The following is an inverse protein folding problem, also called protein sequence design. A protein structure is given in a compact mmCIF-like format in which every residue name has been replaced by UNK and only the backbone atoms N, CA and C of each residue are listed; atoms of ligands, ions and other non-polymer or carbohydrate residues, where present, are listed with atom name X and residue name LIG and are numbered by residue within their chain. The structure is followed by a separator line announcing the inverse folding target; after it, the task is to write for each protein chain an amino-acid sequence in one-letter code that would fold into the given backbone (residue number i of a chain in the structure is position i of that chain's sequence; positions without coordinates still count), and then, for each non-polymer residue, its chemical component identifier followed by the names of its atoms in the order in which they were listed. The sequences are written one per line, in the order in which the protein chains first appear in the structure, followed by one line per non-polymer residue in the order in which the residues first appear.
data_IF_383946108949
#
_entry.id   IF_383946108949
#
_cell.length_a   1.000
_cell.length_b   1.000
_cell.length_c   1.000
_cell.angle_alpha   90.00
_cell.angle_beta   90.00
_cell.angle_gamma   90.00
#
_symmetry.space_group_name_H-M   'P 1'
#
loop_
_entity.id
_entity.type
_entity.pdbx_description
1 polymer ?
#
# COMPACT_ATOMS: atom_id res chain seq x y z
N UNK A 1 -30.52 56.92 -20.58
CA UNK A 1 -29.51 56.66 -22.03
C UNK A 1 -28.71 55.15 -21.15
N UNK A 2 -29.98 54.18 -21.44
CA UNK A 2 -29.31 52.69 -21.55
C UNK A 2 -28.05 52.23 -22.03
N UNK A 3 -27.32 52.07 -21.74
CA UNK A 3 -26.07 50.97 -22.70
C UNK A 3 -25.82 50.09 -21.67
N UNK A 4 -26.14 48.96 -22.50
CA UNK A 4 -25.82 47.37 -22.43
C UNK A 4 -24.75 47.27 -23.33
N UNK A 5 -23.92 46.16 -22.72
CA UNK A 5 -23.01 45.10 -23.21
C UNK A 5 -21.69 45.23 -22.52
N UNK A 6 -21.36 44.22 -21.71
CA UNK A 6 -20.28 43.04 -21.84
C UNK A 6 -20.83 41.69 -21.04
N UNK A 7 -20.76 40.67 -22.31
CA UNK A 7 -21.21 39.09 -21.68
C UNK A 7 -19.47 38.88 -21.31
N UNK A 8 -19.12 38.24 -19.81
CA UNK A 8 -18.15 38.08 -19.74
C UNK A 8 -17.96 37.01 -18.75
N UNK A 9 -18.04 35.72 -19.42
CA UNK A 9 -18.53 34.23 -19.15
C UNK A 9 -16.59 34.02 -18.27
N UNK A 10 -16.32 34.68 -17.20
CA UNK A 10 -15.27 33.93 -16.82
C UNK A 10 -15.61 32.56 -15.63
N UNK A 11 -15.24 31.56 -16.63
CA UNK A 11 -14.88 30.56 -15.60
C UNK A 11 -14.51 30.43 -14.48
N UNK A 12 -15.46 30.39 -13.25
CA UNK A 12 -14.32 29.90 -12.46
C UNK A 12 -14.15 28.64 -12.11
N UNK A 13 -13.01 27.91 -12.31
CA UNK A 13 -12.42 26.92 -12.56
C UNK A 13 -12.46 26.11 -10.82
N UNK A 14 -13.77 25.37 -10.77
CA UNK A 14 -13.34 24.40 -9.47
C UNK A 14 -12.22 23.61 -9.39
N UNK A 15 -10.90 24.78 -8.90
CA UNK A 15 -9.73 23.79 -8.64
C UNK A 15 -10.53 22.26 -7.52
N UNK A 16 -10.73 21.39 -8.30
CA UNK A 16 -11.02 20.17 -6.90
C UNK A 16 -9.22 19.86 -6.82
N UNK A 17 -8.94 20.32 -5.61
CA UNK A 17 -7.77 19.61 -5.10
C UNK A 17 -8.00 18.04 -5.18
N UNK A 18 -7.61 17.31 -6.28
CA UNK A 18 -6.78 16.10 -6.12
C UNK A 18 -6.18 15.96 -5.09
N UNK A 19 -6.29 15.47 -4.17
CA UNK A 19 -5.56 15.13 -3.07
C UNK A 19 -5.22 13.23 -3.91
N UNK A 20 -4.45 13.18 -4.08
CA UNK A 20 -3.82 12.08 -4.74
C UNK A 20 -3.50 11.40 -3.30
N UNK A 21 -4.71 10.47 -2.93
CA UNK A 21 -4.24 9.74 -1.94
C UNK A 21 -2.84 8.84 -1.83
N UNK A 22 -1.81 9.22 -1.36
CA UNK A 22 -0.96 8.64 -1.22
C UNK A 22 -0.43 7.32 -0.57
N UNK A 23 -1.99 6.51 -0.06
CA UNK A 23 -1.90 5.30 0.24
C UNK A 23 -0.80 4.40 -0.80
N UNK A 24 0.38 4.75 -0.24
CA UNK A 24 1.42 3.42 -0.66
C UNK A 24 0.40 2.35 -0.51
N UNK A 25 0.52 1.61 -1.50
CA UNK A 25 -0.16 0.35 -1.04
C UNK A 25 0.61 -0.85 -0.66
N UNK A 26 0.79 -0.97 0.33
CA UNK A 26 2.06 -1.59 1.06
C UNK A 26 1.32 -2.77 0.61
N UNK A 27 2.08 -3.06 -0.05
CA UNK A 27 2.23 -5.33 -0.71
C UNK A 27 2.01 -5.78 0.30
N UNK A 28 1.06 -6.41 0.58
CA UNK A 28 0.90 -6.94 1.26
C UNK A 28 0.66 -8.64 0.80
N UNK A 29 1.43 -9.85 1.61
CA UNK A 29 1.47 -11.12 1.06
C UNK A 29 1.07 -11.96 2.95
N UNK A 30 0.24 -13.09 2.06
CA UNK A 30 0.33 -13.95 3.21
C UNK A 30 0.78 -14.89 3.55
N UNK A 31 1.16 -15.23 4.75
CA UNK A 31 2.53 -16.64 5.07
C UNK A 31 1.07 -17.76 5.88
N UNK A 32 0.97 -18.85 5.59
CA UNK A 32 0.02 -19.79 5.91
C UNK A 32 0.06 -21.24 5.40
N UNK A 33 -0.06 -22.12 6.32
CA UNK A 33 0.37 -23.52 6.04
C UNK A 33 0.26 -24.10 4.90
N UNK A 34 -1.16 -23.50 4.34
CA UNK A 34 -1.21 -23.79 2.38
C UNK A 34 -1.99 -22.66 2.23
N UNK A 35 -1.94 -22.47 0.78
CA UNK A 35 -2.68 -21.68 0.27
C UNK A 35 -2.35 -20.04 -0.02
N UNK A 36 -1.61 -19.88 0.63
CA UNK A 36 -1.13 -18.19 0.88
C UNK A 36 0.14 -18.23 -0.25
N UNK A 37 0.68 -16.95 -0.17
CA UNK A 37 1.53 -16.38 -1.01
C UNK A 37 3.24 -17.28 -0.57
N UNK A 38 3.05 -17.58 1.16
CA UNK A 38 4.11 -18.26 1.27
C UNK A 38 4.08 -19.13 2.54
N UNK A 39 4.37 -20.37 2.66
CA UNK A 39 4.60 -21.25 3.67
C UNK A 39 5.06 -21.14 4.69
N UNK A 40 6.45 -19.86 4.79
CA UNK A 40 7.28 -19.81 5.93
C UNK A 40 7.28 -17.76 5.75
N UNK A 41 8.20 -17.56 6.87
CA UNK A 41 7.83 -16.10 7.36
C UNK A 41 9.61 -16.27 6.36
N UNK A 42 10.30 -16.70 6.94
CA UNK A 42 11.51 -16.10 5.70
C UNK A 42 11.36 -16.72 4.29
N UNK A 43 10.70 -17.35 4.01
CA UNK A 43 10.32 -17.09 2.18
C UNK A 43 9.55 -15.75 1.88
N UNK A 44 8.86 -15.43 2.79
CA UNK A 44 8.31 -14.04 2.28
C UNK A 44 9.48 -12.72 2.21
N UNK A 45 10.12 -12.62 3.41
CA UNK A 45 11.05 -11.94 3.46
C UNK A 45 12.18 -11.98 2.17
N UNK A 46 12.58 -13.39 1.86
CA UNK A 46 13.69 -13.37 0.56
C UNK A 46 12.78 -13.17 -0.83
N UNK A 47 11.59 -13.05 -0.74
CA UNK A 47 11.00 -13.17 -2.34
C UNK A 47 10.57 -11.60 -2.40
N UNK A 48 10.14 -11.08 -1.30
CA UNK A 48 9.46 -9.22 -1.75
C UNK A 48 10.40 -8.73 -1.40
N UNK A 49 10.05 -7.40 -1.99
CA UNK A 49 10.81 -6.21 -2.10
C UNK A 49 10.13 -5.04 -0.34
N UNK A 50 11.38 -4.92 -0.18
CA UNK A 50 10.49 -3.89 1.34
C UNK A 50 10.72 -2.95 0.80
N UNK A 51 9.35 -1.91 1.21
CA UNK A 51 8.43 -1.81 2.45
C UNK A 51 7.72 -2.84 2.19
N UNK A 52 7.11 -3.90 2.85
CA UNK A 52 5.96 -4.39 2.60
C UNK A 52 5.51 -5.02 4.04
N UNK A 53 4.43 -5.51 4.49
CA UNK A 53 3.93 -6.36 5.06
C UNK A 53 3.32 -7.68 4.97
N UNK A 54 3.39 -8.37 5.96
CA UNK A 54 3.94 -9.92 5.81
C UNK A 54 2.45 -10.37 6.68
N UNK A 55 0.97 -10.77 6.36
CA UNK A 55 -0.06 -11.24 7.34
C UNK A 55 0.22 -12.43 7.56
N UNK A 56 0.62 -12.76 8.31
CA UNK A 56 0.84 -14.11 8.78
C UNK A 56 -0.49 -15.12 9.59
N UNK A 57 -0.90 -15.73 9.00
CA UNK A 57 -2.31 -16.68 9.47
C UNK A 57 -1.91 -17.51 10.66
N UNK A 58 -2.91 -17.57 11.09
CA UNK A 58 -2.99 -18.55 12.20
C UNK A 58 -2.40 -20.04 11.71
N UNK A 59 -1.04 -20.29 13.12
CA UNK A 59 -0.46 -21.56 12.48
C UNK A 59 0.63 -21.61 13.75
N UNK A 60 1.62 -23.00 13.33
CA UNK A 60 2.62 -23.04 13.75
C UNK A 60 3.96 -23.14 12.65
N UNK A 61 4.82 -21.96 12.71
CA UNK A 61 5.77 -21.87 12.10
C UNK A 61 6.81 -22.25 12.48
N UNK A 62 8.06 -23.38 12.23
CA UNK A 62 9.00 -23.73 12.73
C UNK A 62 10.09 -23.18 11.82
N UNK A 63 10.86 -22.05 12.18
CA UNK A 63 11.34 -21.29 11.98
C UNK A 63 12.76 -21.27 12.30
N UNK A 64 13.87 -21.36 11.73
CA UNK A 64 15.21 -21.67 12.53
C UNK A 64 15.83 -20.40 12.55
N UNK A 65 15.81 -19.72 11.69
CA UNK A 65 15.91 -17.86 12.23
C UNK A 65 15.21 -17.25 11.22
N UNK A 66 14.46 -15.70 11.73
CA UNK A 66 14.12 -14.72 10.94
C UNK A 66 14.92 -13.62 10.56
N UNK A 67 15.30 -13.22 9.59
CA UNK A 67 16.55 -12.47 9.31
C UNK A 67 15.53 -11.43 7.97
N UNK A 68 15.27 -9.91 8.23
CA UNK A 68 15.06 -8.82 7.97
C UNK A 68 16.01 -8.43 6.70
N UNK A 69 17.52 -8.88 6.93
CA UNK A 69 18.55 -7.83 6.22
C UNK A 69 18.80 -6.28 6.17
N UNK A 70 17.95 -5.68 7.81
CA UNK A 70 18.27 -4.34 7.87
C UNK A 70 17.09 -3.68 7.55
N UNK A 71 15.75 -4.57 6.17
CA UNK A 71 14.89 -4.05 5.85
C UNK A 71 13.59 -3.75 6.21
N UNK A 72 13.14 -2.64 6.35
CA UNK A 72 11.48 -2.45 6.73
C UNK A 72 10.56 -3.13 6.32
N UNK A 73 10.36 -4.37 6.96
CA UNK A 73 8.92 -4.70 6.99
C UNK A 73 7.84 -4.98 8.04
N UNK A 74 6.75 -4.82 7.88
CA UNK A 74 5.70 -4.78 8.98
C UNK A 74 4.89 -6.64 9.01
N UNK A 75 5.34 -7.20 10.39
CA UNK A 75 5.04 -8.50 10.53
C UNK A 75 3.79 -8.52 11.14
N UNK A 76 2.73 -9.45 10.66
CA UNK A 76 1.59 -9.06 11.52
C UNK A 76 0.21 -10.49 11.38
N UNK A 77 -0.03 -10.51 12.25
CA UNK A 77 -1.05 -11.83 12.68
C UNK A 77 -2.37 -11.45 12.55
#
# INVERSE_FOLDING_TARGET
MKRHLTSTLVTMAVLAAITADTTADFVTFTVCPSGCDFTTIQDAINNRIAPATIQVQAGTYNENEINTYGLPYTIVE
#
